data_IF_242563426597
#
_entry.id   IF_242563426597
#
_cell.length_a   1.000
_cell.length_b   1.000
_cell.length_c   1.000
_cell.angle_alpha   90.00
_cell.angle_beta   90.00
_cell.angle_gamma   90.00
#
_symmetry.space_group_name_H-M   'P 1'
#
loop_
_entity.id
_entity.type
_entity.pdbx_description
1 polymer ?
#
# COMPACT_ATOMS: atom_id res chain seq x y z
N UNK A 1 14.25 2.81 26.46
CA UNK A 1 12.75 2.64 26.62
C UNK A 1 12.83 1.88 25.11
N UNK A 2 12.46 0.85 24.69
CA UNK A 2 11.95 -0.02 23.29
C UNK A 2 10.87 0.83 22.67
N UNK A 3 11.02 2.10 22.04
CA UNK A 3 9.50 2.54 21.64
C UNK A 3 8.17 1.21 21.13
N UNK A 4 7.80 0.90 21.72
CA UNK A 4 6.58 0.27 21.95
C UNK A 4 5.47 0.65 20.73
N UNK A 5 6.18 0.73 19.33
CA UNK A 5 4.89 0.88 18.44
C UNK A 5 4.92 -0.38 17.79
N UNK A 6 4.28 -1.01 18.46
CA UNK A 6 3.81 -2.47 17.64
C UNK A 6 2.64 -2.40 16.58
N UNK A 7 2.40 -0.89 16.27
CA UNK A 7 1.34 -0.33 15.54
C UNK A 7 1.58 -1.09 13.87
N UNK A 8 0.94 -2.75 14.28
CA UNK A 8 0.60 -3.24 12.36
C UNK A 8 -0.18 -2.32 11.54
N UNK A 9 0.69 -1.90 10.59
CA UNK A 9 -0.29 -1.60 9.46
C UNK A 9 -1.29 -2.35 8.78
N UNK A 10 -2.96 -1.77 9.22
CA UNK A 10 -3.77 -3.32 8.49
C UNK A 10 -4.16 -2.38 7.09
N UNK A 11 -3.77 -2.56 6.01
CA UNK A 11 -4.91 -2.06 4.83
C UNK A 11 -5.46 -3.32 4.46
N UNK A 12 -6.51 -2.58 3.95
CA UNK A 12 -7.59 -3.58 3.05
C UNK A 12 -7.08 -4.18 1.30
N UNK A 13 -7.54 -4.84 1.21
CA UNK A 13 -7.25 -5.61 -0.28
C UNK A 13 -8.27 -4.88 -1.19
N UNK A 14 -8.13 -4.20 -2.31
CA UNK A 14 -9.53 -3.91 -3.62
C UNK A 14 -9.08 -4.47 -4.94
N UNK A 15 -10.68 -4.73 -5.13
CA UNK A 15 -10.27 -5.58 -6.18
C UNK A 15 -10.52 -4.66 -7.47
N UNK A 16 -9.09 -4.55 -8.44
CA UNK A 16 -9.45 -3.41 -8.87
C UNK A 16 -10.42 -3.06 -10.33
N UNK A 17 -10.90 -4.49 -10.77
CA UNK A 17 -11.75 -4.99 -11.69
C UNK A 17 -13.30 -4.05 -11.46
N UNK A 18 -13.69 -4.69 -10.11
CA UNK A 18 -14.98 -4.43 -9.16
C UNK A 18 -15.32 -3.32 -8.14
N UNK A 19 -14.10 -3.09 -7.72
CA UNK A 19 -13.89 -2.10 -6.77
C UNK A 19 -14.35 -2.58 -4.89
N UNK A 20 -14.50 -4.01 -5.14
CA UNK A 20 -14.55 -4.82 -3.94
C UNK A 20 -13.79 -4.51 -2.84
N UNK A 21 -13.79 -4.55 -1.68
CA UNK A 21 -12.91 -4.47 -0.46
C UNK A 21 -12.83 -5.76 0.11
N UNK A 22 -11.42 -6.10 0.61
CA UNK A 22 -11.18 -7.45 1.60
C UNK A 22 -10.40 -7.25 2.47
N UNK A 23 -11.01 -7.48 3.75
CA UNK A 23 -9.67 -7.57 4.79
C UNK A 23 -8.64 -8.36 4.95
N UNK A 24 -8.76 -9.60 3.76
CA UNK A 24 -7.83 -10.66 4.13
C UNK A 24 -7.78 -10.58 2.62
N UNK A 25 -6.49 -11.48 2.15
CA UNK A 25 -5.79 -12.06 0.81
C UNK A 25 -6.85 -12.92 0.54
N UNK A 26 -7.54 -12.83 -0.40
CA UNK A 26 -8.48 -14.25 -1.23
C UNK A 26 -7.85 -14.61 -3.06
N UNK A 27 -7.54 -16.09 -2.77
CA UNK A 27 -7.31 -15.58 -4.43
C UNK A 27 -8.09 -15.33 -5.52
N UNK A 28 -9.35 -15.08 -5.46
CA UNK A 28 -10.39 -14.59 -6.61
C UNK A 28 -11.40 -13.43 -5.49
N UNK A 29 -11.26 -12.68 -6.82
CA UNK A 29 -12.42 -11.50 -5.77
C UNK A 29 -13.70 -11.98 -5.30
N UNK A 30 -14.36 -12.28 -4.13
CA UNK A 30 -15.51 -12.78 -3.78
C UNK A 30 -16.59 -12.15 -4.80
N UNK A 31 -16.54 -10.96 -4.84
CA UNK A 31 -17.65 -10.63 -5.68
C UNK A 31 -17.86 -11.11 -7.23
N UNK A 32 -16.34 -10.64 -7.98
CA UNK A 32 -16.50 -10.27 -9.43
C UNK A 32 -15.89 -11.61 -10.04
N UNK A 33 -15.64 -12.91 -9.13
CA UNK A 33 -14.92 -14.14 -9.52
C UNK A 33 -13.69 -13.88 -10.15
N UNK A 34 -13.07 -12.73 -10.56
CA UNK A 34 -11.77 -12.63 -11.68
C UNK A 34 -10.50 -12.88 -10.42
N UNK A 35 -9.28 -13.46 -11.06
CA UNK A 35 -8.00 -13.61 -10.11
C UNK A 35 -6.77 -12.43 -10.50
N UNK A 36 -6.03 -12.53 -9.21
CA UNK A 36 -5.11 -11.42 -9.51
C UNK A 36 -5.08 -9.95 -9.63
N UNK A 37 -6.59 -9.59 -9.19
CA UNK A 37 -6.90 -8.50 -9.33
C UNK A 37 -7.04 -6.92 -7.80
N UNK A 38 -6.43 -8.04 -6.74
CA UNK A 38 -6.31 -7.43 -5.55
C UNK A 38 -5.42 -6.62 -5.67
N UNK A 39 -5.33 -5.22 -5.24
CA UNK A 39 -4.04 -4.80 -5.23
C UNK A 39 -4.27 -4.07 -3.74
N UNK A 40 -3.09 -3.24 -3.13
CA UNK A 40 -3.26 -2.17 -1.94
C UNK A 40 -4.24 -1.13 -2.25
N UNK A 41 -4.96 -0.32 -1.96
CA UNK A 41 -5.39 1.06 -1.77
C UNK A 41 -4.10 2.46 -1.68
N UNK A 42 -4.37 3.03 -2.35
CA UNK A 42 -3.11 4.01 -2.44
C UNK A 42 -2.25 3.45 -3.41
N UNK A 43 -2.16 2.43 -3.86
CA UNK A 43 -0.80 1.52 -4.62
C UNK A 43 -0.72 2.68 -6.05
N UNK A 44 -2.10 3.06 -6.89
CA UNK A 44 -1.94 3.44 -7.93
C UNK A 44 -1.04 5.24 -7.20
N UNK A 45 -1.51 5.66 -6.06
CA UNK A 45 -1.00 7.12 -5.97
C UNK A 45 0.36 6.91 -5.81
N UNK A 46 0.67 6.13 -5.02
CA UNK A 46 2.18 5.85 -4.67
C UNK A 46 3.08 5.51 -6.05
N UNK A 47 2.42 4.68 -7.26
CA UNK A 47 3.34 4.62 -8.47
C UNK A 47 3.24 6.22 -8.74
N UNK A 48 1.81 7.01 -8.88
CA UNK A 48 2.20 8.09 -9.44
C UNK A 48 3.22 9.52 -8.56
N UNK A 49 3.24 8.70 -7.67
CA UNK A 49 4.04 10.58 -6.50
C UNK A 49 5.36 10.37 -7.21
N UNK A 50 5.54 11.70 -7.39
CA UNK A 50 6.28 12.44 -7.93
C UNK A 50 7.38 12.40 -6.75
N UNK A 51 8.53 11.65 -7.13
CA UNK A 51 9.91 11.48 -5.59
C UNK A 51 10.24 12.97 -5.69
N UNK A 52 9.94 13.65 -4.16
CA UNK A 52 10.71 14.48 -3.58
C UNK A 52 11.58 15.15 -3.91
N UNK A 53 12.20 16.19 -4.79
CA UNK A 53 13.60 16.56 -4.74
C UNK A 53 14.37 16.57 -3.22
N UNK A 54 15.16 15.30 -3.55
CA UNK A 54 15.45 15.69 -1.96
C UNK A 54 17.44 15.68 -2.17
N UNK A 55 17.46 16.81 -2.23
CA UNK A 55 18.62 17.23 -1.50
C UNK A 55 19.70 16.39 -1.19
N UNK A 56 21.16 15.99 -1.96
CA UNK A 56 22.07 15.83 -1.27
C UNK A 56 22.40 16.48 0.37
N UNK A 57 22.20 15.43 1.13
CA UNK A 57 22.94 15.99 1.94
C UNK A 57 24.39 15.79 2.55
N UNK A 58 25.48 16.24 2.73
CA UNK A 58 26.94 15.88 2.55
C UNK A 58 27.21 15.50 4.29
N UNK A 59 27.98 14.49 4.45
CA UNK A 59 28.43 14.06 5.71
C UNK A 59 28.89 15.42 6.47
N UNK A 60 28.15 15.48 7.37
CA UNK A 60 28.73 17.15 8.62
C UNK A 60 27.84 17.97 8.71
N UNK A 61 26.90 18.06 7.49
CA UNK A 61 25.52 18.78 7.14
C UNK A 61 24.35 18.65 8.12
N UNK A 62 23.67 19.62 8.96
CA UNK A 62 22.30 19.11 9.38
C UNK A 62 22.10 20.27 8.99
#
# INVERSE_FOLDING_TARGET
KATGIDSKLRFPFVCEACGEIESEWESRCSKCSQWGTYVLPGAQELKSARPLEVRAIHHGER
#
